data_IF_700468023435
#
_entry.id   IF_700468023435
#
_cell.length_a   1.000
_cell.length_b   1.000
_cell.length_c   1.000
_cell.angle_alpha   90.00
_cell.angle_beta   90.00
_cell.angle_gamma   90.00
#
_symmetry.space_group_name_H-M   'P 1'
#
loop_
_entity.id
_entity.type
_entity.pdbx_description
1 polymer ?
#
# COMPACT_ATOMS: atom_id res chain seq x y z
N UNK A 1 -5.68 3.29 -24.46
CA UNK A 1 -5.09 1.90 -24.10
C UNK A 1 -6.87 0.85 -24.34
N UNK A 2 -6.78 0.05 -25.52
CA UNK A 2 -7.84 -1.03 -25.49
C UNK A 2 -7.61 -2.33 -24.70
N UNK A 3 -8.59 -2.63 -23.75
CA UNK A 3 -8.40 -3.75 -23.10
C UNK A 3 -9.00 -5.14 -23.23
N UNK A 4 -8.80 -6.19 -23.71
CA UNK A 4 -9.88 -7.68 -24.11
C UNK A 4 -9.97 -8.12 -22.92
N UNK A 5 -10.87 -8.71 -22.51
CA UNK A 5 -11.39 -9.39 -21.46
C UNK A 5 -10.92 -11.11 -21.76
N UNK A 6 -10.28 -11.40 -21.19
CA UNK A 6 -9.42 -12.61 -21.07
C UNK A 6 -10.78 -14.11 -20.34
N UNK A 7 -10.42 -13.19 -18.86
CA UNK A 7 -11.05 -14.38 -17.78
C UNK A 7 -12.79 -13.69 -17.60
N UNK A 8 -13.34 -12.31 -17.83
CA UNK A 8 -14.21 -11.80 -17.02
C UNK A 8 -15.17 -11.70 -18.16
N UNK A 9 -16.81 -11.61 -17.58
CA UNK A 9 -17.46 -11.37 -18.93
C UNK A 9 -18.21 -9.87 -18.54
N UNK A 10 -18.68 -9.34 -19.08
CA UNK A 10 -19.29 -7.51 -19.27
C UNK A 10 -20.49 -8.02 -18.70
N UNK A 11 -20.12 -6.79 -17.31
CA UNK A 11 -21.42 -7.14 -16.87
C UNK A 11 -22.20 -8.08 -15.58
N UNK A 12 -21.04 -8.87 -15.63
CA UNK A 12 -20.98 -10.02 -14.30
C UNK A 12 -20.00 -9.71 -13.33
N UNK A 13 -19.85 -10.19 -12.09
CA UNK A 13 -18.89 -9.83 -11.37
C UNK A 13 -17.65 -10.67 -11.43
N UNK A 14 -16.26 -10.30 -11.08
CA UNK A 14 -15.49 -11.64 -11.58
C UNK A 14 -15.34 -12.48 -10.40
N UNK A 15 -16.07 -12.23 -9.23
CA UNK A 15 -16.22 -13.61 -8.44
C UNK A 15 -17.36 -14.32 -8.88
N UNK A 16 -18.20 -14.26 -9.43
CA UNK A 16 -19.13 -15.18 -9.61
C UNK A 16 -18.73 -16.55 -10.04
N UNK A 17 -17.96 -16.42 -10.73
CA UNK A 17 -17.13 -18.05 -11.39
C UNK A 17 -16.24 -18.31 -10.87
N UNK A 18 -16.24 -17.95 -9.42
CA UNK A 18 -15.14 -18.05 -8.40
C UNK A 18 -15.97 -18.33 -6.69
N UNK A 19 -15.84 -19.67 -6.17
CA UNK A 19 -16.21 -20.09 -5.01
C UNK A 19 -15.35 -19.61 -3.70
N UNK A 20 -16.07 -19.20 -3.03
CA UNK A 20 -15.35 -18.15 -1.82
C UNK A 20 -15.70 -18.92 -0.39
N UNK A 21 -15.32 -19.10 0.79
CA UNK A 21 -15.20 -19.89 1.38
C UNK A 21 -15.14 -18.60 2.89
N UNK A 22 -15.53 -19.27 4.04
CA UNK A 22 -15.20 -18.45 5.21
C UNK A 22 -13.74 -19.53 5.60
N UNK A 23 -13.28 -18.60 6.48
CA UNK A 23 -11.64 -19.73 6.93
C UNK A 23 -11.11 -18.54 8.04
N UNK A 24 -10.81 -18.74 8.73
CA UNK A 24 -10.23 -18.83 10.44
C UNK A 24 -8.67 -18.34 10.09
N UNK A 25 -8.33 -17.36 10.72
CA UNK A 25 -6.83 -17.19 10.83
C UNK A 25 -5.94 -16.95 12.31
N UNK A 26 -5.11 -17.61 12.67
CA UNK A 26 -4.80 -17.43 13.98
C UNK A 26 -3.21 -17.09 14.32
N UNK A 27 -3.12 -16.12 15.40
CA UNK A 27 -1.42 -16.66 15.99
C UNK A 27 -1.41 -17.02 17.06
N UNK A 28 -0.62 -17.44 17.34
CA UNK A 28 -0.26 -17.82 18.84
C UNK A 28 1.28 -17.30 18.99
N UNK A 29 1.51 -17.13 20.47
CA UNK A 29 2.79 -16.95 21.09
C UNK A 29 3.22 -18.89 21.36
N UNK A 30 4.38 -18.77 21.78
CA UNK A 30 5.19 -20.28 22.15
C UNK A 30 4.24 -20.36 23.64
N UNK A 31 3.82 -19.93 24.40
CA UNK A 31 3.23 -20.07 25.84
C UNK A 31 1.53 -20.43 25.05
N UNK A 32 0.99 -20.58 24.39
CA UNK A 32 0.03 -20.94 23.61
C UNK A 32 -1.20 -20.14 23.70
N UNK A 33 -1.04 -18.49 23.95
CA UNK A 33 -1.70 -17.42 23.88
C UNK A 33 -1.84 -16.70 22.72
N UNK A 34 -3.11 -16.37 22.69
CA UNK A 34 -3.45 -15.85 21.10
C UNK A 34 -3.07 -14.23 21.02
N UNK A 35 -2.06 -14.13 20.05
CA UNK A 35 -1.74 -12.72 19.99
C UNK A 35 -2.79 -12.01 18.46
N UNK A 36 -3.33 -12.70 17.18
CA UNK A 36 -4.38 -12.35 16.73
C UNK A 36 -5.50 -13.54 16.32
N UNK A 37 -6.58 -13.01 16.16
CA UNK A 37 -7.59 -14.28 15.29
C UNK A 37 -8.38 -12.86 14.89
N UNK A 38 -8.92 -14.07 13.61
CA UNK A 38 -10.14 -13.76 12.65
C UNK A 38 -11.14 -14.69 12.31
N UNK A 39 -12.10 -15.24 12.71
CA UNK A 39 -12.64 -16.13 12.25
C UNK A 39 -13.24 -17.22 11.67
N UNK A 40 -13.66 -15.55 10.36
CA UNK A 40 -14.76 -15.37 9.08
C UNK A 40 -14.13 -15.09 8.25
N UNK A 41 -12.98 -15.30 7.42
CA UNK A 41 -12.13 -14.18 6.71
C UNK A 41 -12.52 -15.17 5.28
N UNK A 42 -13.13 -13.99 4.22
CA UNK A 42 -13.89 -14.03 3.29
C UNK A 42 -12.87 -14.80 1.80
N UNK A 43 -12.37 -16.02 1.94
CA UNK A 43 -11.82 -15.83 0.85
C UNK A 43 -11.92 -17.13 -0.12
N UNK A 44 -11.22 -16.98 -1.50
CA UNK A 44 -11.32 -17.81 -2.47
C UNK A 44 -11.16 -19.23 -1.98
N UNK A 45 -11.93 -20.26 -2.04
CA UNK A 45 -11.81 -21.76 -1.87
C UNK A 45 -10.68 -22.35 -2.02
N UNK A 46 -10.28 -22.08 -3.55
CA UNK A 46 -8.99 -22.73 -3.96
C UNK A 46 -8.05 -22.74 -3.19
N UNK A 47 -7.51 -21.39 -2.14
CA UNK A 47 -6.29 -20.70 -1.51
C UNK A 47 -6.07 -21.51 -0.36
N UNK A 48 -5.12 -21.87 -0.32
CA UNK A 48 -4.29 -22.89 0.98
C UNK A 48 -4.81 -22.06 2.01
N UNK A 49 -4.17 -22.56 2.92
CA UNK A 49 -4.55 -21.76 4.18
C UNK A 49 -3.39 -21.37 4.74
N UNK A 50 -2.07 -21.37 4.21
CA UNK A 50 -0.87 -20.79 4.36
C UNK A 50 -1.34 -19.21 3.73
N UNK A 51 -2.20 -19.42 2.39
CA UNK A 51 -2.63 -17.59 1.91
C UNK A 51 -3.34 -16.93 2.39
N UNK A 52 -4.45 -17.69 2.53
CA UNK A 52 -5.33 -17.02 4.27
C UNK A 52 -4.71 -16.71 4.84
N UNK A 53 -4.03 -17.01 5.68
CA UNK A 53 -2.93 -16.58 7.11
C UNK A 53 -2.10 -15.53 7.03
N UNK A 54 -1.26 -15.57 5.40
CA UNK A 54 -0.67 -14.33 5.03
C UNK A 54 -1.35 -12.89 4.61
N UNK A 55 -2.99 -13.53 4.14
CA UNK A 55 -3.85 -12.63 3.48
C UNK A 55 -4.32 -11.67 5.30
N UNK A 56 -4.76 -12.53 6.02
CA UNK A 56 -5.31 -12.01 7.11
C UNK A 56 -4.42 -11.24 8.01
N UNK A 57 -3.04 -12.13 7.99
CA UNK A 57 -1.99 -11.38 9.25
C UNK A 57 -1.45 -10.26 9.17
N UNK A 58 -0.54 -10.40 7.83
CA UNK A 58 -0.30 -9.06 6.71
C UNK A 58 -1.14 -7.91 5.68
N UNK A 59 -1.88 -8.41 4.94
CA UNK A 59 -2.49 -7.70 4.31
C UNK A 59 -3.82 -7.14 4.18
N UNK A 60 -4.73 -7.49 5.16
CA UNK A 60 -5.79 -7.18 5.90
C UNK A 60 -5.66 -5.53 6.46
N UNK A 61 -6.40 -4.59 6.05
CA UNK A 61 -5.70 -3.63 6.99
C UNK A 61 -7.05 -3.93 8.33
N UNK A 62 -6.61 -3.73 9.37
CA UNK A 62 -6.79 -4.42 10.75
C UNK A 62 -7.61 -3.58 11.03
N UNK A 63 -7.60 -2.10 11.52
CA UNK A 63 -8.27 -1.38 11.80
C UNK A 63 -8.39 -0.17 10.81
N UNK A 64 -9.30 0.77 11.56
CA UNK A 64 -9.63 2.17 10.86
C UNK A 64 -10.08 2.30 9.20
N UNK A 65 -10.64 1.18 9.00
CA UNK A 65 -12.12 1.46 7.99
C UNK A 65 -12.89 1.18 8.46
N UNK A 66 -13.82 2.84 7.79
CA UNK A 66 -14.64 3.45 8.50
C UNK A 66 -15.88 2.20 7.62
N UNK A 67 -16.87 2.02 8.99
CA UNK A 67 -17.92 1.20 8.90
C UNK A 67 -19.08 1.47 8.32
N UNK A 68 -19.14 2.72 7.27
CA UNK A 68 -19.89 3.46 6.80
C UNK A 68 -19.58 4.32 5.79
N UNK A 69 -19.40 4.34 4.43
CA UNK A 69 -18.77 5.38 3.53
C UNK A 69 -19.84 5.83 2.62
N UNK A 70 -19.47 7.34 2.18
CA UNK A 70 -20.23 7.70 1.13
C UNK A 70 -19.23 7.86 -0.52
N UNK A 71 -19.84 7.39 -1.32
CA UNK A 71 -19.28 8.22 -2.68
C UNK A 71 -19.07 9.77 -2.34
N UNK A 72 -17.96 9.82 -3.04
CA UNK A 72 -17.41 11.46 -3.37
C UNK A 72 -17.65 11.64 -4.96
N UNK A 73 -18.54 12.05 -5.13
CA UNK A 73 -19.07 12.59 -6.52
C UNK A 73 -17.88 13.60 -7.36
N UNK A 74 -17.25 12.58 -8.02
CA UNK A 74 -16.32 13.58 -9.08
C UNK A 74 -16.37 13.79 -10.64
N UNK A 75 -16.73 15.08 -11.19
CA UNK A 75 -17.35 15.29 -12.57
C UNK A 75 -15.90 14.60 -13.37
N UNK A 76 -16.09 13.88 -14.56
CA UNK A 76 -15.76 13.23 -15.48
C UNK A 76 -14.93 11.74 -15.10
N UNK A 77 -15.52 11.34 -13.90
CA UNK A 77 -15.52 9.88 -12.92
C UNK A 77 -16.55 8.87 -13.19
N UNK A 78 -16.71 7.68 -13.75
CA UNK A 78 -17.80 7.03 -14.15
C UNK A 78 -18.11 6.88 -12.50
N UNK A 79 -19.54 6.62 -12.59
CA UNK A 79 -20.39 6.46 -11.17
C UNK A 79 -19.65 4.90 -10.28
N UNK A 80 -19.38 4.43 -10.71
CA UNK A 80 -18.27 2.95 -10.50
C UNK A 80 -17.21 3.24 -9.84
N UNK A 81 -16.31 4.04 -10.26
CA UNK A 81 -15.23 4.59 -10.08
C UNK A 81 -14.36 5.43 -9.28
N UNK A 82 -15.66 5.96 -8.43
CA UNK A 82 -15.85 7.19 -7.90
C UNK A 82 -14.92 6.73 -6.07
N UNK A 83 -14.14 7.35 -5.88
CA UNK A 83 -13.60 7.44 -4.51
C UNK A 83 -14.53 7.44 -3.40
N UNK A 84 -14.15 6.64 -2.41
CA UNK A 84 -15.24 6.69 -1.08
C UNK A 84 -14.23 7.42 0.15
N UNK A 85 -15.06 7.80 1.28
CA UNK A 85 -14.69 8.52 2.66
C UNK A 85 -15.99 7.92 3.71
N UNK A 86 -15.43 8.37 4.62
CA UNK A 86 -16.13 8.04 6.33
C UNK A 86 -17.46 8.94 5.41
N UNK A 87 -18.76 8.07 6.02
CA UNK A 87 -20.00 8.93 6.17
C UNK A 87 -20.21 9.66 7.84
N UNK A 88 -19.51 9.88 8.29
CA UNK A 88 -19.46 10.72 9.52
C UNK A 88 -21.03 10.91 9.99
N UNK A 89 -22.20 11.20 9.33
CA UNK A 89 -23.08 11.00 9.89
C UNK A 89 -24.00 9.80 10.16
N UNK A 90 -23.77 8.88 9.05
CA UNK A 90 -24.25 7.17 9.55
C UNK A 90 -23.23 6.44 10.34
N UNK A 91 -21.96 7.22 10.60
CA UNK A 91 -20.82 6.69 11.32
C UNK A 91 -21.59 7.01 13.03
N UNK A 92 -22.52 8.59 13.13
CA UNK A 92 -22.86 8.58 14.76
C UNK A 92 -23.37 8.42 15.03
N UNK A 93 -24.36 7.23 13.95
CA UNK A 93 -25.57 6.52 15.12
C UNK A 93 -24.91 5.47 15.38
N UNK A 94 -24.14 4.99 15.37
CA UNK A 94 -23.16 3.65 15.17
C UNK A 94 -22.71 4.03 17.13
N UNK A 95 -22.70 3.11 18.17
CA UNK A 95 -21.50 2.97 18.82
C UNK A 95 -19.78 3.45 18.12
N UNK A 96 -19.58 3.97 19.35
CA UNK A 96 -17.90 4.62 19.09
C UNK A 96 -16.70 3.39 18.85
N UNK A 97 -17.13 2.44 19.79
CA UNK A 97 -16.16 0.72 19.54
C UNK A 97 -16.60 0.40 17.92
N UNK A 98 -18.11 0.66 17.51
CA UNK A 98 -18.26 0.12 16.01
C UNK A 98 -17.99 0.94 14.85
N UNK A 99 -17.72 2.25 14.56
CA UNK A 99 -17.45 3.27 14.03
C UNK A 99 -16.50 2.68 12.75
N UNK A 100 -15.47 1.76 13.58
CA UNK A 100 -13.64 1.78 12.75
C UNK A 100 -14.01 -0.15 12.80
N UNK A 101 -13.44 -0.31 11.78
CA UNK A 101 -13.47 -2.14 11.36
C UNK A 101 -11.90 -2.58 10.70
N UNK A 102 -12.23 -3.44 10.49
CA UNK A 102 -10.81 -4.24 9.55
C UNK A 102 -11.30 -4.64 8.58
N UNK A 103 -10.60 -5.15 7.54
CA UNK A 103 -10.98 -6.02 5.78
C UNK A 103 -11.10 -7.02 6.48
N UNK A 104 -12.04 -8.13 6.20
CA UNK A 104 -12.60 -9.65 6.70
C UNK A 104 -12.87 -10.02 5.07
N UNK A 105 -12.82 -9.71 3.81
CA UNK A 105 -13.01 -9.99 2.71
C UNK A 105 -11.71 -9.58 2.19
N UNK A 106 -10.98 -11.16 1.52
CA UNK A 106 -9.98 -10.61 0.26
C UNK A 106 -10.87 -9.84 -0.89
N UNK A 107 -12.31 -10.16 -1.02
CA UNK A 107 -12.57 -9.22 -2.03
C UNK A 107 -12.50 -7.34 -1.89
N UNK A 108 -12.38 -7.21 -0.86
CA UNK A 108 -11.84 -5.76 -0.42
C UNK A 108 -10.59 -5.26 -0.62
N UNK A 109 -10.06 -6.52 -0.99
CA UNK A 109 -8.71 -5.80 -1.13
C UNK A 109 -8.32 -5.91 -2.60
N UNK A 110 -8.75 -6.78 -2.76
CA UNK A 110 -8.67 -7.20 -4.35
C UNK A 110 -9.37 -5.68 -5.27
N UNK A 111 -10.50 -5.35 -4.63
CA UNK A 111 -11.47 -4.10 -4.97
C UNK A 111 -10.40 -3.15 -4.85
N UNK A 112 -10.25 -2.76 -3.39
CA UNK A 112 -9.01 -1.44 -2.98
C UNK A 112 -8.02 -1.57 -4.48
N UNK A 113 -7.40 -2.78 -4.17
CA UNK A 113 -6.21 -2.69 -5.49
C UNK A 113 -6.43 -2.25 -6.98
N UNK A 114 -7.57 -3.61 -7.55
CA UNK A 114 -7.32 -2.89 -9.33
C UNK A 114 -8.42 -1.71 -9.03
N UNK A 115 -9.32 -1.12 -8.10
CA UNK A 115 -10.22 0.26 -7.97
C UNK A 115 -9.28 1.24 -8.24
N UNK A 116 -8.19 1.16 -7.51
CA UNK A 116 -7.18 2.39 -7.33
C UNK A 116 -6.29 2.73 -8.40
N UNK A 117 -6.05 1.34 -9.01
CA UNK A 117 -5.27 1.44 -10.07
C UNK A 117 -6.21 2.05 -11.89
N UNK A 118 -7.08 1.36 -11.56
CA UNK A 118 -8.04 1.77 -12.12
C UNK A 118 -8.73 3.35 -12.30
N UNK A 119 -8.41 4.05 -11.30
CA UNK A 119 -9.15 5.11 -11.11
C UNK A 119 -7.70 5.80 -11.14
N UNK A 120 -6.80 5.93 -11.57
CA UNK A 120 -5.24 6.25 -11.71
C UNK A 120 -5.11 6.39 -12.95
N UNK A 121 -5.32 4.79 -13.68
CA UNK A 121 -5.28 5.16 -15.04
C UNK A 121 -6.41 5.89 -15.86
N UNK A 122 -8.06 5.91 -15.36
CA UNK A 122 -9.26 6.61 -15.81
C UNK A 122 -8.26 8.27 -15.74
N UNK A 123 -8.71 8.31 -14.43
CA UNK A 123 -8.03 9.92 -14.00
C UNK A 123 -6.37 10.41 -15.31
N UNK A 124 -5.64 9.75 -15.52
CA UNK A 124 -4.75 9.52 -16.59
C UNK A 124 -4.49 9.48 -17.95
N UNK A 125 -6.06 9.60 -18.47
CA UNK A 125 -6.55 9.24 -19.80
C UNK A 125 -6.05 8.19 -20.53
N UNK A 126 -5.22 6.78 -19.34
CA UNK A 126 -4.67 5.75 -20.27
C UNK A 126 -6.07 4.73 -21.07
N UNK A 127 -7.34 4.48 -20.81
CA UNK A 127 -8.38 4.28 -21.36
C UNK A 127 -8.86 4.49 -22.82
N UNK A 128 -9.20 3.77 -23.90
CA UNK A 128 -9.99 4.39 -24.69
C UNK A 128 -11.25 4.12 -25.04
N UNK A 129 -11.62 3.78 -23.69
CA UNK A 129 -13.22 3.29 -23.31
C UNK A 129 -13.57 3.29 -21.52
N UNK A 130 -14.54 3.75 -21.21
CA UNK A 130 -15.40 3.13 -19.82
C UNK A 130 -15.52 1.83 -20.13
N UNK A 131 -15.73 1.01 -21.25
CA UNK A 131 -15.55 -0.45 -20.98
C UNK A 131 -14.23 -1.04 -21.16
N UNK A 132 -13.42 -0.45 -21.59
CA UNK A 132 -11.79 -0.84 -21.26
C UNK A 132 -11.20 -0.61 -19.79
N UNK A 133 -11.65 0.42 -19.52
CA UNK A 133 -11.50 0.55 -17.93
C UNK A 133 -11.92 -0.45 -16.95
N UNK A 134 -13.51 -0.91 -17.24
CA UNK A 134 -14.10 -1.97 -16.68
C UNK A 134 -13.38 -3.30 -16.63
N UNK A 135 -13.07 -3.66 -17.86
CA UNK A 135 -12.19 -4.39 -18.25
C UNK A 135 -10.85 -4.78 -17.77
N UNK A 136 -10.16 -3.98 -17.78
CA UNK A 136 -9.40 -3.55 -16.80
C UNK A 136 -9.30 -3.64 -15.33
N UNK A 137 -10.24 -3.47 -14.10
CA UNK A 137 -10.60 -3.86 -13.04
C UNK A 137 -11.07 -4.95 -12.68
N UNK A 138 -12.12 -5.66 -13.75
CA UNK A 138 -12.32 -7.08 -13.37
C UNK A 138 -11.19 -8.14 -13.83
N UNK A 139 -10.45 -7.84 -15.00
CA UNK A 139 -9.62 -8.71 -14.94
C UNK A 139 -8.48 -8.97 -13.98
N UNK A 140 -8.15 -8.01 -13.33
CA UNK A 140 -7.67 -7.86 -12.40
C UNK A 140 -7.85 -8.47 -11.05
N UNK A 141 -9.32 -7.89 -10.65
CA UNK A 141 -9.81 -8.92 -9.40
C UNK A 141 -9.91 -10.33 -9.52
N UNK A 142 -9.74 -10.76 -10.95
CA UNK A 142 -10.03 -12.17 -11.29
C UNK A 142 -8.73 -12.28 -11.00
N UNK A 143 -7.85 -12.11 -12.00
CA UNK A 143 -6.45 -12.69 -11.46
C UNK A 143 -5.34 -12.85 -10.38
N UNK A 144 -6.15 -11.85 -9.24
CA UNK A 144 -5.73 -11.32 -7.89
C UNK A 144 -7.14 -12.54 -6.96
N UNK A 145 -7.64 -13.14 -7.28
CA UNK A 145 -8.53 -14.05 -6.63
C UNK A 145 -7.87 -15.23 -6.93
N UNK A 146 -8.07 -15.70 -8.47
CA UNK A 146 -7.25 -16.83 -8.89
C UNK A 146 -5.54 -17.42 -8.63
N UNK A 147 -5.04 -15.87 -8.09
CA UNK A 147 -3.57 -16.25 -8.16
C UNK A 147 -2.60 -16.20 -9.21
N UNK A 148 -3.14 -15.88 -10.23
CA UNK A 148 -2.42 -15.55 -11.64
C UNK A 148 -1.49 -14.66 -11.85
N UNK A 149 -1.84 -13.55 -11.11
CA UNK A 149 -0.67 -12.53 -10.55
C UNK A 149 -1.09 -12.01 -9.04
N UNK A 150 0.63 -11.31 -8.77
CA UNK A 150 0.49 -10.89 -7.57
C UNK A 150 1.65 -9.59 -7.28
N UNK A 151 1.15 -8.36 -7.32
CA UNK A 151 1.92 -7.16 -6.40
C UNK A 151 2.96 -7.52 -5.69
N UNK A 152 3.86 -6.42 -5.46
CA UNK A 152 4.74 -6.38 -4.57
C UNK A 152 4.26 -5.91 -3.26
N UNK A 153 4.87 -6.46 -2.46
CA UNK A 153 4.30 -6.15 -0.49
C UNK A 153 3.35 -5.12 -0.40
N UNK A 154 4.32 -3.87 -0.78
CA UNK A 154 3.73 -2.58 -0.14
C UNK A 154 2.86 -1.81 -1.00
N UNK A 155 2.11 -2.54 -2.48
CA UNK A 155 0.98 -2.85 -2.79
C UNK A 155 -0.27 -2.92 -2.11
N UNK A 156 -0.63 -4.46 -1.57
CA UNK A 156 -1.08 -5.19 -0.42
C UNK A 156 -1.44 -4.20 0.63
N UNK A 157 0.11 -3.44 0.91
CA UNK A 157 -0.28 -2.60 2.17
C UNK A 157 -0.66 -1.38 2.41
N UNK A 158 -0.91 -0.48 1.29
CA UNK A 158 -0.82 0.75 1.12
C UNK A 158 -2.00 0.86 0.04
N UNK A 159 -2.36 -0.10 -1.18
CA UNK A 159 -2.61 0.62 -2.44
C UNK A 159 -4.24 0.56 -2.13
N UNK A 160 -5.14 2.02 -2.70
CA UNK A 160 -6.32 2.02 -2.34
C UNK A 160 -6.70 2.11 -0.55
N UNK A 161 -6.13 2.34 0.14
CA UNK A 161 -6.67 2.67 1.47
C UNK A 161 -7.44 4.30 1.55
N UNK A 162 -6.39 5.08 0.76
CA UNK A 162 -7.06 6.49 -0.38
C UNK A 162 -8.60 5.94 -0.46
N UNK A 163 -8.42 5.31 -1.57
CA UNK A 163 -9.68 5.54 -2.91
C UNK A 163 -10.60 4.81 -2.11
N UNK A 164 -10.43 3.71 -1.50
CA UNK A 164 -11.74 2.34 -1.40
C UNK A 164 -12.35 3.10 0.31
N UNK A 165 -10.95 3.89 1.12
CA UNK A 165 -11.88 4.02 2.34
C UNK A 165 -12.10 5.97 2.75
N UNK A 166 -11.52 6.78 2.14
CA UNK A 166 -10.54 7.67 2.58
C UNK A 166 -9.70 7.99 3.53
N UNK A 167 -8.91 6.73 3.72
CA UNK A 167 -8.32 6.82 4.92
C UNK A 167 -7.33 7.57 4.49
N UNK A 168 -6.59 8.88 5.52
CA UNK A 168 -5.79 9.69 5.10
C UNK A 168 -5.02 9.99 6.13
N UNK A 169 -3.73 10.28 5.92
CA UNK A 169 -2.43 10.56 7.33
C UNK A 169 -1.25 12.00 6.75
N UNK A 170 -0.99 12.04 8.11
CA UNK A 170 -0.05 12.97 7.87
C UNK A 170 0.79 13.04 6.79
N UNK A 171 1.59 14.10 5.88
CA UNK A 171 3.09 13.87 5.28
C UNK A 171 4.42 13.27 5.49
N UNK A 172 4.18 12.16 5.06
CA UNK A 172 5.68 11.11 5.70
C UNK A 172 6.99 11.29 4.58
N UNK A 173 7.08 12.30 3.74
CA UNK A 173 8.56 12.61 2.96
C UNK A 173 8.28 11.28 1.40
N UNK A 174 6.74 11.16 1.73
CA UNK A 174 6.64 10.27 0.38
C UNK A 174 6.73 11.38 -0.74
N UNK A 175 7.49 11.11 -2.54
CA UNK A 175 7.74 12.22 -3.43
C UNK A 175 6.88 11.33 -4.25
N UNK A 176 6.03 12.40 -5.32
CA UNK A 176 5.63 11.78 -6.48
C UNK A 176 5.94 12.75 -7.92
N UNK A 177 5.69 11.96 -8.79
CA UNK A 177 5.12 13.53 -10.44
C UNK A 177 4.37 13.94 -10.76
N UNK A 178 4.01 14.99 -10.40
CA UNK A 178 2.40 15.76 -10.86
C UNK A 178 2.65 15.70 -12.11
N UNK A 179 1.65 14.91 -12.76
CA UNK A 179 1.98 14.93 -14.47
C UNK A 179 1.55 16.29 -15.40
N UNK A 180 0.62 17.03 -14.40
CA UNK A 180 0.68 18.43 -15.45
C UNK A 180 2.07 19.30 -15.50
N UNK A 181 2.76 19.07 -14.47
CA UNK A 181 4.21 19.96 -15.27
C UNK A 181 5.10 18.89 -15.14
N UNK A 182 5.19 17.84 -15.03
CA UNK A 182 6.45 16.28 -15.11
C UNK A 182 7.28 17.08 -14.00
N UNK A 183 7.12 17.73 -12.58
CA UNK A 183 8.39 17.46 -11.85
C UNK A 183 7.72 17.21 -10.82
N UNK A 184 8.96 16.40 -9.75
CA UNK A 184 8.85 15.90 -8.69
C UNK A 184 8.31 16.89 -7.50
N UNK A 185 7.05 16.36 -6.69
CA UNK A 185 6.70 17.32 -5.24
C UNK A 185 6.28 16.17 -4.40
N UNK A 186 6.73 16.58 -3.12
CA UNK A 186 6.26 16.28 -1.51
C UNK A 186 4.67 15.88 -1.94
N UNK A 187 4.32 14.63 -1.56
CA UNK A 187 3.01 14.30 -1.42
C UNK A 187 2.60 15.29 0.28
N UNK A 188 1.40 15.47 0.28
CA UNK A 188 0.94 16.13 1.44
C UNK A 188 0.12 15.40 2.18
N UNK A 189 -0.30 14.08 1.62
CA UNK A 189 -0.56 12.91 2.55
C UNK A 189 0.06 11.55 2.85
N UNK A 190 0.33 10.73 3.53
CA UNK A 190 0.61 9.55 3.58
C UNK A 190 -0.23 8.31 2.27
N UNK A 191 -1.49 8.35 2.24
CA UNK A 191 -1.98 7.16 1.49
C UNK A 191 -2.76 7.37 0.09
N UNK A 192 -3.12 9.02 -0.18
CA UNK A 192 -3.75 9.95 -1.44
C UNK A 192 -2.59 9.37 -2.66
N UNK A 193 -1.33 9.69 -2.37
CA UNK A 193 -0.29 9.17 -3.42
C UNK A 193 0.55 8.16 -2.17
N UNK A 194 0.55 6.89 -1.94
CA UNK A 194 0.51 5.97 -0.91
C UNK A 194 2.37 5.70 -1.43
N UNK A 195 3.26 5.27 -0.86
CA UNK A 195 4.30 4.26 -0.93
C UNK A 195 4.08 2.81 -1.75
N UNK A 196 3.89 2.35 -2.97
CA UNK A 196 3.19 1.01 -3.50
C UNK A 196 4.78 0.29 -4.12
N UNK A 197 5.74 1.00 -4.05
CA UNK A 197 7.09 0.09 -4.74
C UNK A 197 7.98 -0.51 -3.00
N UNK A 198 8.36 -1.48 -3.58
CA UNK A 198 8.83 -2.25 -2.74
C UNK A 198 10.89 -2.18 -2.96
N UNK A 199 11.25 -1.65 -4.00
CA UNK A 199 12.55 -1.37 -3.94
C UNK A 199 12.79 0.02 -4.30
N UNK A 200 13.87 0.50 -3.24
CA UNK A 200 14.62 1.78 -3.55
C UNK A 200 16.20 2.00 -3.67
N UNK A 201 16.99 3.03 -4.29
CA UNK A 201 18.31 3.24 -4.50
C UNK A 201 18.27 4.46 -3.56
N UNK A 202 19.39 4.38 -2.92
CA UNK A 202 19.37 5.90 -1.86
C UNK A 202 21.12 6.54 -2.38
N UNK A 203 21.24 7.90 -2.23
CA UNK A 203 22.49 8.31 -2.54
C UNK A 203 22.77 8.86 -1.48
N UNK A 204 24.44 9.10 -0.76
CA UNK A 204 24.55 9.21 0.22
C UNK A 204 25.83 10.25 0.14
N UNK A 205 26.01 11.39 1.06
CA UNK A 205 26.99 12.35 1.06
C UNK A 205 27.64 11.95 2.25
N UNK A 206 29.20 12.39 2.20
CA UNK A 206 30.16 12.41 3.22
C UNK A 206 29.80 13.46 4.28
N UNK A 207 29.01 13.42 5.15
CA UNK A 207 28.01 14.37 5.66
C UNK A 207 27.41 13.86 7.04
N UNK A 208 27.96 14.29 7.87
CA UNK A 208 27.06 13.65 8.97
C UNK A 208 25.52 13.95 9.23
N UNK A 209 24.84 15.26 9.32
CA UNK A 209 23.77 15.44 9.52
C UNK A 209 23.23 16.51 8.68
N UNK A 210 23.33 16.99 7.67
CA UNK A 210 22.84 17.65 6.53
C UNK A 210 22.05 16.83 5.80
N UNK A 211 21.74 17.49 4.68
CA UNK A 211 20.39 16.74 3.88
C UNK A 211 21.11 15.75 2.71
N UNK A 212 21.36 14.69 2.57
CA UNK A 212 21.73 13.39 2.23
C UNK A 212 22.79 12.88 2.84
N UNK A 213 23.14 13.65 3.97
CA UNK A 213 24.19 12.95 4.90
C UNK A 213 23.93 11.60 5.42
N UNK A 214 24.42 11.37 6.19
CA UNK A 214 24.57 9.85 7.22
C UNK A 214 22.99 9.52 7.94
N UNK A 215 22.92 11.08 8.63
CA UNK A 215 21.89 10.78 9.58
C UNK A 215 20.37 10.89 8.92
N UNK A 216 20.51 11.59 8.13
CA UNK A 216 19.31 11.94 6.89
C UNK A 216 18.89 10.61 5.98
N UNK A 217 19.97 9.97 5.68
CA UNK A 217 20.18 8.60 5.35
C UNK A 217 19.46 7.55 6.20
N UNK A 218 19.53 7.56 7.40
CA UNK A 218 18.48 6.94 8.71
C UNK A 218 17.19 7.14 8.78
N UNK A 219 17.14 8.51 8.47
CA UNK A 219 15.50 8.99 8.05
C UNK A 219 14.89 8.68 7.53
N UNK A 220 15.43 8.61 6.19
CA UNK A 220 14.52 8.17 5.04
C UNK A 220 14.63 7.13 4.86
N UNK A 221 15.21 6.11 5.07
CA UNK A 221 15.82 4.23 5.23
C UNK A 221 14.07 4.05 6.09
N UNK A 222 13.96 4.62 7.68
CA UNK A 222 12.99 4.21 8.45
C UNK A 222 11.71 4.58 7.47
N UNK A 223 11.77 5.63 7.02
CA UNK A 223 10.22 5.84 6.71
C UNK A 223 10.01 4.93 5.08
N UNK A 224 11.13 4.52 4.68
CA UNK A 224 10.49 3.95 3.51
C UNK A 224 10.26 2.11 4.44
N UNK A 225 10.78 1.96 5.58
CA UNK A 225 10.52 0.69 5.55
C UNK A 225 9.42 0.63 6.75
N UNK A 226 8.88 1.64 7.36
CA UNK A 226 7.35 2.12 7.92
C UNK A 226 6.01 1.74 6.67
N UNK A 227 6.80 1.87 5.53
CA UNK A 227 5.38 1.53 4.58
C UNK A 227 6.08 -0.03 3.61
N UNK A 228 6.53 -0.08 4.38
CA UNK A 228 7.20 -1.90 3.59
C UNK A 228 7.98 -1.93 2.66
N UNK A 229 9.02 -1.04 2.11
CA UNK A 229 9.74 -1.05 0.99
C UNK A 229 11.30 -1.26 1.75
N UNK A 230 11.83 -1.43 0.90
CA UNK A 230 13.12 -2.15 1.04
C UNK A 230 14.21 -1.00 -0.06
N UNK A 231 15.41 -0.89 0.47
CA UNK A 231 16.20 0.37 0.16
C UNK A 231 17.54 -0.61 0.06
N UNK A 232 18.69 0.12 -0.88
CA UNK A 232 20.04 0.15 -1.04
C UNK A 232 20.86 0.87 -1.10
N UNK A 233 21.72 1.30 -0.49
CA UNK A 233 22.35 2.53 -0.67
C UNK A 233 24.22 2.26 -1.10
N UNK A 234 24.71 2.93 -1.85
CA UNK A 234 26.33 2.66 -2.48
C UNK A 234 26.67 3.91 -1.58
N UNK A 235 27.88 2.88 -0.10
CA UNK A 235 28.36 3.71 0.91
C UNK A 235 30.13 4.32 0.31
N UNK A 236 30.09 3.98 -1.13
CA UNK A 236 31.58 4.28 -1.18
C UNK A 236 32.35 5.51 -1.48
N UNK A 237 31.32 6.68 -1.36
CA UNK A 237 31.55 7.98 -1.02
C UNK A 237 31.80 8.57 0.65
N UNK A 238 31.63 7.52 1.07
CA UNK A 238 31.93 7.85 3.30
C UNK A 238 33.79 7.55 3.29
N UNK A 239 33.88 8.35 3.68
CA UNK A 239 35.70 8.72 3.89
C UNK A 239 35.66 7.27 5.18
N UNK A 240 36.58 6.62 4.87
CA UNK A 240 37.37 5.47 5.74
C UNK A 240 37.37 6.32 7.17
N UNK A 241 37.69 5.02 7.84
CA UNK A 241 38.19 5.16 9.20
C UNK A 241 39.53 5.54 9.30
N UNK A 242 40.06 6.38 10.24
CA UNK A 242 41.11 7.23 10.55
C UNK A 242 40.99 8.78 9.79
N UNK A 243 40.72 8.61 8.74
CA UNK A 243 40.81 9.96 7.68
C UNK A 243 40.37 11.05 8.75
N UNK A 244 40.50 12.37 8.21
CA UNK A 244 40.43 13.58 9.00
C UNK A 244 39.50 14.25 8.42
N UNK A 245 39.05 14.85 9.52
CA UNK A 245 37.46 15.73 9.95
C UNK A 245 37.97 17.47 9.46
N UNK A 246 37.05 18.29 9.15
CA UNK A 246 37.46 19.50 8.89
C UNK A 246 37.31 20.50 10.25
N UNK A 247 36.93 19.71 11.04
CA UNK A 247 36.35 20.30 12.62
C UNK A 247 37.26 19.79 13.39
N UNK A 248 38.75 18.82 13.17
CA UNK A 248 39.57 18.01 13.60
C UNK A 248 39.09 17.29 14.39
N UNK A 249 40.28 15.88 14.44
CA UNK A 249 39.31 14.34 14.38
C UNK A 249 39.42 13.57 13.38
N UNK A 250 39.22 12.56 13.76
CA UNK A 250 39.06 11.43 12.68
C UNK A 250 37.98 10.88 12.45
N UNK A 251 37.88 10.35 11.43
CA UNK A 251 36.53 9.06 11.07
C UNK A 251 36.37 8.04 11.84
N UNK A 252 34.89 7.75 12.57
CA UNK A 252 34.51 6.58 12.70
C UNK A 252 34.79 5.03 11.58
N UNK A 253 34.75 5.73 10.52
CA UNK A 253 34.21 4.90 9.28
C UNK A 253 33.16 4.40 8.86
N UNK A 254 32.93 3.62 7.58
CA UNK A 254 31.62 3.39 7.53
C UNK A 254 31.06 2.48 8.22
N UNK A 255 31.69 1.19 8.69
CA UNK A 255 31.36 -0.17 9.88
C UNK A 255 30.38 0.46 10.85
N UNK A 256 31.07 1.86 11.78
CA UNK A 256 30.33 2.15 12.60
C UNK A 256 29.11 3.00 12.68
N UNK A 257 28.76 3.27 11.35
CA UNK A 257 27.21 4.07 10.68
C UNK A 257 26.91 2.43 10.69
N UNK A 258 27.43 1.95 10.25
CA UNK A 258 26.33 0.70 9.94
C UNK A 258 25.34 -0.11 10.56
N UNK A 259 26.64 0.22 12.20
CA UNK A 259 25.81 -0.71 13.29
C UNK A 259 24.98 -0.23 13.74
N UNK A 260 25.07 1.46 13.83
CA UNK A 260 24.23 2.19 14.33
C UNK A 260 22.77 2.33 13.34
N UNK A 261 22.78 2.35 12.19
CA UNK A 261 21.53 2.19 11.61
C UNK A 261 20.57 0.63 11.14
N UNK A 262 21.85 -0.61 11.84
CA UNK A 262 21.13 -2.14 11.92
C UNK A 262 20.47 -2.00 13.14
N UNK A 263 20.73 -1.43 14.51
CA UNK A 263 19.72 -0.89 15.67
C UNK A 263 18.87 -0.62 15.37
#
# INVERSE_FOLDING_TARGET
MKIQRAYTKAGESPYEAIPFRLASSEIRNPDGTVVFRLDEAEVPSGWSQVAVDVLAQKYFRKAGVPARLKVVREKGVPSWLQRRVADTEALSVLPENERHVGETSAQQVFDRLAGTWTYWGWKHGYFDSETDARAFFDEHRYMLARQMSAPNSPQWFNTGLNWAYGIDGPAQGHFHVDPKDGTVHASKSAYERPQPHACFIQSINDDLVNEGGIMDLWVREARLFKYGSGTGTNFSNLRGEGEALSGGGRSSGLMSFLKIGDR
#
